data_IF_767138417210
#
_entry.id   IF_767138417210
#
_cell.length_a   1.000
_cell.length_b   1.000
_cell.length_c   1.000
_cell.angle_alpha   90.00
_cell.angle_beta   90.00
_cell.angle_gamma   90.00
#
_symmetry.space_group_name_H-M   'P 1'
#
loop_
_entity.id
_entity.type
_entity.pdbx_description
1 polymer ?
#
# COMPACT_ATOMS: atom_id res chain seq x y z
N UNK A 1 50.66 25.41 73.74
CA UNK A 1 49.31 26.70 73.91
C UNK A 1 49.15 27.09 72.66
N UNK A 2 48.23 26.70 71.92
CA UNK A 2 47.60 27.62 70.79
C UNK A 2 48.08 28.35 69.93
N UNK A 3 48.17 27.18 68.75
CA UNK A 3 47.43 27.58 67.10
C UNK A 3 48.21 29.28 66.65
N UNK A 4 48.26 28.85 65.29
CA UNK A 4 47.86 29.36 63.93
C UNK A 4 48.80 30.82 63.79
N UNK A 5 49.09 31.21 62.47
CA UNK A 5 48.39 30.63 61.09
C UNK A 5 49.51 31.41 60.26
N UNK A 6 49.83 30.97 59.05
CA UNK A 6 49.51 31.52 57.57
C UNK A 6 49.86 30.13 56.65
N UNK A 7 49.39 29.53 55.73
CA UNK A 7 48.80 29.82 54.77
C UNK A 7 49.51 29.95 53.31
N UNK A 8 49.66 28.37 52.29
CA UNK A 8 50.13 28.46 51.01
C UNK A 8 49.03 28.34 50.29
N UNK A 9 49.37 29.51 48.95
CA UNK A 9 48.26 29.61 47.83
C UNK A 9 48.81 28.34 47.14
N UNK A 10 47.56 27.99 46.70
CA UNK A 10 46.93 26.57 45.48
C UNK A 10 46.01 27.04 44.97
N UNK A 11 47.04 27.40 43.41
CA UNK A 11 45.98 27.87 42.09
C UNK A 11 45.09 26.86 41.94
N UNK A 12 43.45 26.89 41.44
CA UNK A 12 42.71 26.45 40.90
C UNK A 12 41.99 27.33 39.49
N UNK A 13 41.96 26.41 38.83
CA UNK A 13 42.01 26.10 37.46
C UNK A 13 39.99 25.71 37.37
N UNK A 14 39.50 26.97 36.69
CA UNK A 14 38.37 27.08 36.47
C UNK A 14 38.08 26.57 35.37
N UNK A 15 37.50 25.73 34.68
CA UNK A 15 36.61 25.20 33.65
C UNK A 15 35.14 25.49 33.28
N UNK A 16 34.71 26.86 32.55
CA UNK A 16 33.52 27.00 32.32
C UNK A 16 32.97 26.05 31.18
N UNK A 17 31.84 25.54 31.42
CA UNK A 17 31.25 25.20 30.40
C UNK A 17 30.27 26.17 29.83
N UNK A 18 30.30 26.43 28.79
CA UNK A 18 29.18 26.61 27.47
C UNK A 18 28.41 25.73 27.70
N UNK A 19 27.05 26.28 27.25
CA UNK A 19 25.98 25.78 26.85
C UNK A 19 25.94 25.76 25.40
N UNK A 20 24.96 24.38 24.89
CA UNK A 20 25.07 24.44 23.53
C UNK A 20 23.75 24.55 23.26
N UNK A 21 23.32 25.03 21.93
CA UNK A 21 22.15 25.27 21.52
C UNK A 21 21.11 24.64 21.39
N UNK A 22 20.10 24.82 21.61
CA UNK A 22 18.85 24.20 21.39
C UNK A 22 18.07 24.72 20.02
N UNK A 23 18.15 23.76 19.52
CA UNK A 23 17.44 23.28 18.38
C UNK A 23 16.60 23.21 17.63
N UNK A 24 15.88 24.58 17.45
CA UNK A 24 14.27 24.68 16.62
C UNK A 24 13.69 23.42 16.06
N UNK A 25 12.38 22.76 16.71
CA UNK A 25 12.19 21.52 15.38
C UNK A 25 10.94 22.83 14.79
N UNK A 26 11.27 23.12 13.42
CA UNK A 26 10.54 23.00 12.93
C UNK A 26 9.03 22.18 12.31
N UNK A 27 7.69 22.65 12.92
CA UNK A 27 6.65 21.91 12.20
C UNK A 27 6.08 21.58 10.74
N UNK A 28 5.84 20.54 10.02
CA UNK A 28 5.35 20.84 8.74
C UNK A 28 4.03 21.19 9.00
N UNK A 29 3.64 22.50 7.99
CA UNK A 29 2.73 22.72 7.74
C UNK A 29 1.43 21.56 7.20
N UNK A 30 0.21 22.11 7.59
CA UNK A 30 -0.77 21.04 7.05
C UNK A 30 -0.81 20.57 5.67
N UNK A 31 -0.59 19.87 5.00
CA UNK A 31 -1.32 19.55 2.90
C UNK A 31 -2.45 19.61 3.16
N UNK A 32 -2.95 20.65 2.54
CA UNK A 32 -4.40 20.39 1.97
C UNK A 32 -4.47 19.56 1.24
N UNK A 33 -5.24 18.29 1.47
CA UNK A 33 -5.49 17.32 0.65
C UNK A 33 -6.11 17.41 -0.36
N UNK A 34 -6.00 17.38 -1.75
CA UNK A 34 -6.86 17.60 -2.65
C UNK A 34 -7.32 16.23 -2.97
N UNK A 35 -8.93 16.71 -2.62
CA UNK A 35 -9.86 15.72 -2.71
C UNK A 35 -10.07 15.02 -4.08
N UNK A 36 -9.34 13.94 -4.69
CA UNK A 36 -9.78 13.85 -6.46
C UNK A 36 -11.54 14.05 -6.50
N UNK A 37 -11.87 14.19 -7.79
CA UNK A 37 -13.26 14.77 -7.96
C UNK A 37 -13.74 13.68 -7.73
N UNK A 38 -15.38 13.30 -7.56
CA UNK A 38 -16.80 12.65 -7.72
C UNK A 38 -16.79 12.23 -9.20
N UNK A 39 -16.88 10.64 -9.67
CA UNK A 39 -16.64 10.51 -10.47
C UNK A 39 -18.18 10.19 -10.81
N UNK A 40 -18.91 10.85 -12.74
CA UNK A 40 -20.37 10.87 -12.65
C UNK A 40 -20.53 9.28 -12.85
N UNK A 41 -22.07 8.67 -12.35
CA UNK A 41 -22.96 7.61 -12.71
C UNK A 41 -22.58 7.24 -14.35
N UNK A 42 -21.89 5.92 -14.23
CA UNK A 42 -21.84 5.38 -16.21
C UNK A 42 -20.78 5.86 -16.75
N UNK A 43 -19.12 6.37 -15.84
CA UNK A 43 -18.06 6.40 -16.21
C UNK A 43 -17.44 4.94 -16.84
N UNK A 44 -17.06 5.30 -17.53
CA UNK A 44 -16.17 4.28 -18.36
C UNK A 44 -14.95 3.77 -17.43
N UNK A 45 -14.99 2.67 -17.24
CA UNK A 45 -14.07 2.00 -16.03
C UNK A 45 -12.86 1.56 -17.61
N UNK A 46 -11.40 2.57 -16.33
CA UNK A 46 -10.37 2.55 -17.46
C UNK A 46 -9.14 2.47 -16.35
N UNK A 47 -8.19 2.33 -16.52
CA UNK A 47 -7.38 2.12 -15.77
C UNK A 47 -6.65 3.71 -15.57
N UNK A 48 -5.98 4.42 -14.45
CA UNK A 48 -5.37 5.31 -14.64
C UNK A 48 -4.50 5.66 -15.57
N UNK A 49 -4.22 7.23 -15.66
CA UNK A 49 -3.87 7.47 -17.05
C UNK A 49 -1.97 6.54 -16.78
N UNK A 50 -1.14 6.35 -15.76
CA UNK A 50 0.00 5.94 -15.08
C UNK A 50 -0.08 5.36 -13.86
N UNK A 51 0.93 4.47 -13.95
CA UNK A 51 1.84 4.07 -12.69
C UNK A 51 2.72 4.13 -12.31
N UNK A 52 3.45 4.58 -11.14
CA UNK A 52 5.21 4.41 -11.06
C UNK A 52 4.97 3.45 -10.22
N UNK A 53 5.80 2.68 -10.73
CA UNK A 53 5.80 1.05 -10.08
C UNK A 53 6.89 1.18 -9.28
N UNK A 54 7.69 2.16 -9.20
CA UNK A 54 8.49 1.97 -8.45
C UNK A 54 8.07 2.32 -6.71
N UNK A 55 7.10 3.57 -7.13
CA UNK A 55 6.22 3.60 -5.69
C UNK A 55 5.07 2.98 -5.66
N UNK A 56 4.78 2.39 -6.79
CA UNK A 56 3.71 1.47 -6.20
C UNK A 56 4.44 -0.01 -5.78
N UNK A 57 6.02 -0.43 -5.84
CA UNK A 57 6.47 -1.30 -4.66
C UNK A 57 6.20 -1.55 -3.43
N UNK A 58 6.47 -2.62 -2.99
CA UNK A 58 6.71 -2.78 -1.39
C UNK A 58 5.24 -3.74 -1.20
N UNK A 59 4.83 -3.66 -0.02
CA UNK A 59 3.44 -4.23 0.64
C UNK A 59 2.60 -3.09 0.88
N UNK A 60 1.17 -4.12 0.23
CA UNK A 60 0.14 -3.46 0.35
C UNK A 60 -1.07 -4.64 0.97
N UNK A 61 -1.93 -4.06 1.72
CA UNK A 61 -2.91 -4.66 2.46
C UNK A 61 -4.15 -5.00 1.68
N UNK A 62 -4.96 -5.87 1.58
CA UNK A 62 -6.13 -6.14 0.66
C UNK A 62 -7.36 -5.47 2.50
N UNK A 63 -8.08 -4.33 1.67
CA UNK A 63 -8.57 -3.73 2.28
C UNK A 63 -10.23 -4.30 2.13
N UNK A 64 -10.59 -4.56 1.06
CA UNK A 64 -11.92 -5.14 0.43
C UNK A 64 -11.52 -5.79 -0.89
N UNK A 65 -12.41 -6.50 -1.27
CA UNK A 65 -12.73 -7.20 -2.19
C UNK A 65 -13.82 -7.99 -2.53
N UNK A 66 -14.29 -8.40 -3.77
CA UNK A 66 -14.49 -8.99 -4.39
C UNK A 66 -14.83 -10.55 -4.42
N UNK A 67 -15.81 -11.29 -3.95
CA UNK A 67 -15.45 -12.64 -4.20
C UNK A 67 -14.78 -13.49 -5.13
N UNK A 68 -13.83 -14.22 -5.16
CA UNK A 68 -12.96 -14.69 -6.51
C UNK A 68 -12.29 -16.04 -5.87
N UNK A 69 -12.91 -16.99 -6.98
CA UNK A 69 -12.57 -18.25 -6.25
C UNK A 69 -11.10 -18.65 -6.13
N UNK A 70 -10.00 -18.02 -6.67
CA UNK A 70 -8.50 -18.08 -6.17
C UNK A 70 -8.32 -17.60 -4.59
N UNK A 71 -9.35 -16.91 -4.15
CA UNK A 71 -9.13 -16.19 -2.62
C UNK A 71 -9.86 -16.85 -1.89
N UNK A 72 -10.76 -17.90 -2.11
CA UNK A 72 -11.62 -18.54 -1.11
C UNK A 72 -11.35 -19.01 0.00
N UNK A 73 -10.39 -18.89 0.19
CA UNK A 73 -9.74 -19.53 1.45
C UNK A 73 -8.64 -19.01 2.47
N UNK A 74 -8.98 -17.58 1.64
CA UNK A 74 -8.26 -16.36 2.57
C UNK A 74 -9.23 -15.60 3.44
N UNK A 75 -8.53 -16.11 4.65
CA UNK A 75 -10.03 -15.40 5.93
C UNK A 75 -9.40 -13.96 6.38
N UNK A 76 -8.34 -13.62 6.60
CA UNK A 76 -7.59 -12.92 7.08
C UNK A 76 -6.22 -12.24 6.65
N UNK A 77 -5.57 -11.45 6.46
CA UNK A 77 -4.28 -10.68 6.85
C UNK A 77 -3.95 -10.83 5.22
N UNK A 78 -4.54 -10.67 4.19
CA UNK A 78 -4.34 -10.96 3.12
C UNK A 78 -3.35 -9.82 2.87
N UNK A 79 -2.14 -10.13 2.06
CA UNK A 79 -1.30 -8.87 1.37
C UNK A 79 -0.56 -9.37 0.31
N UNK A 80 -0.32 -8.31 -0.92
CA UNK A 80 0.24 -8.03 -2.18
C UNK A 80 1.31 -7.82 -1.89
N UNK A 81 2.48 -8.03 -2.19
CA UNK A 81 4.15 -7.65 -2.20
C UNK A 81 4.33 -7.81 -3.61
N UNK A 82 4.96 -6.30 -4.08
CA UNK A 82 5.54 -5.86 -5.17
C UNK A 82 6.64 -5.46 -5.23
N UNK A 83 7.68 -5.98 -6.25
CA UNK A 83 8.99 -5.85 -6.72
C UNK A 83 9.47 -5.82 -7.90
N UNK A 84 10.68 -5.42 -8.14
CA UNK A 84 10.91 -5.35 -9.45
C UNK A 84 11.96 -6.09 -9.90
N UNK A 85 11.84 -6.68 -10.68
CA UNK A 85 12.78 -7.95 -11.86
C UNK A 85 13.71 -7.21 -12.45
N UNK A 86 14.89 -7.74 -12.20
CA UNK A 86 16.06 -7.77 -13.42
C UNK A 86 15.87 -7.33 -14.77
N UNK A 87 15.05 -8.97 -15.53
CA UNK A 87 14.14 -8.24 -16.87
C UNK A 87 12.72 -7.07 -17.37
N UNK A 88 12.77 -6.19 -16.32
CA UNK A 88 11.75 -5.26 -16.09
C UNK A 88 10.23 -6.00 -15.81
N UNK A 89 10.21 -6.95 -15.47
CA UNK A 89 9.05 -7.47 -15.02
C UNK A 89 8.70 -7.42 -13.12
N UNK A 90 7.97 -7.85 -12.39
CA UNK A 90 7.31 -7.06 -11.24
C UNK A 90 7.17 -8.57 -10.77
N UNK A 91 7.71 -9.31 -9.96
CA UNK A 91 7.28 -10.47 -9.07
C UNK A 91 6.05 -9.65 -7.74
N UNK A 92 5.18 -10.87 -8.00
CA UNK A 92 4.15 -10.45 -7.24
C UNK A 92 3.75 -11.51 -6.20
N UNK A 93 3.79 -11.54 -4.71
CA UNK A 93 3.78 -12.27 -3.86
C UNK A 93 2.18 -12.30 -2.83
N UNK A 94 1.36 -12.94 -3.17
CA UNK A 94 0.17 -12.91 -2.50
C UNK A 94 0.26 -13.91 -1.13
N UNK A 95 0.26 -13.22 0.19
CA UNK A 95 -0.09 -14.01 1.38
C UNK A 95 -1.60 -14.00 2.32
N UNK A 96 -1.64 -14.60 2.49
CA UNK A 96 -3.31 -14.42 3.67
C UNK A 96 -2.82 -16.21 4.68
N UNK A 97 -3.90 -15.56 5.61
CA UNK A 97 -4.07 -17.01 7.03
C UNK A 97 -5.39 -17.08 6.14
N UNK A 98 -5.77 -18.62 6.58
CA UNK A 98 -6.93 -19.59 6.52
C UNK A 98 -7.90 -19.08 7.45
N UNK A 99 -9.04 -19.93 7.39
CA UNK A 99 -10.06 -19.95 8.62
C UNK A 99 -9.78 -20.69 9.53
N UNK A 100 -8.21 -22.27 9.65
CA UNK A 100 -7.58 -22.86 10.53
C UNK A 100 -6.59 -21.93 11.30
N UNK A 101 -6.27 -21.23 10.13
CA UNK A 101 -4.68 -20.08 10.64
C UNK A 101 -3.67 -20.36 10.14
N UNK A 102 -3.40 -21.25 9.34
CA UNK A 102 -2.95 -21.74 8.14
C UNK A 102 -2.22 -20.78 7.24
N UNK A 103 -1.38 -20.54 6.59
CA UNK A 103 -0.42 -19.88 5.86
C UNK A 103 -0.75 -20.32 4.65
N UNK A 104 -1.52 -19.48 3.26
CA UNK A 104 -1.48 -19.56 2.17
C UNK A 104 -0.88 -18.42 1.36
N UNK A 105 -0.05 -19.03 0.67
CA UNK A 105 0.75 -18.36 -0.21
C UNK A 105 0.84 -18.12 -1.81
N UNK A 106 1.03 -17.07 -2.26
CA UNK A 106 0.96 -17.70 -4.17
C UNK A 106 2.02 -16.51 -5.10
N UNK A 107 2.85 -17.14 -5.59
CA UNK A 107 3.77 -16.37 -6.07
C UNK A 107 3.52 -16.15 -7.96
N UNK A 108 3.63 -15.21 -8.34
CA UNK A 108 3.50 -15.09 -10.06
C UNK A 108 4.39 -13.76 -10.54
N UNK A 109 3.93 -13.49 -11.58
CA UNK A 109 5.15 -12.07 -12.52
C UNK A 109 3.72 -11.38 -12.79
N UNK A 110 3.89 -9.64 -13.31
CA UNK A 110 3.59 -8.98 -14.22
C UNK A 110 4.04 -7.93 -15.30
N UNK A 111 3.69 -7.99 -16.22
CA UNK A 111 3.94 -7.35 -17.19
C UNK A 111 3.21 -5.72 -17.58
N UNK A 112 3.73 -4.76 -17.69
CA UNK A 112 3.30 -3.63 -18.42
C UNK A 112 2.77 -3.89 -19.33
N UNK A 113 1.54 -3.22 -20.17
CA UNK A 113 0.80 -3.07 -21.15
C UNK A 113 1.47 -1.98 -21.99
N UNK A 114 0.60 -1.60 -23.30
CA UNK A 114 0.87 -0.29 -23.77
C UNK A 114 0.11 0.81 -23.26
N UNK A 115 -0.55 0.68 -22.13
CA UNK A 115 -1.79 1.83 -21.36
C UNK A 115 -0.92 1.23 -19.72
N UNK A 116 -0.10 2.43 -19.46
CA UNK A 116 0.56 2.74 -18.14
C UNK A 116 0.02 2.13 -16.97
N UNK A 117 -1.21 2.46 -16.98
CA UNK A 117 -2.11 1.93 -15.44
C UNK A 117 -2.41 0.47 -15.43
N UNK A 118 -2.27 -0.66 -16.59
CA UNK A 118 -2.90 -1.25 -16.54
C UNK A 118 -1.29 -2.51 -17.17
N UNK A 119 -1.93 -3.86 -16.16
CA UNK A 119 -0.64 -4.83 -15.94
C UNK A 119 -1.25 -5.75 -16.72
N UNK A 120 -0.34 -7.16 -17.30
CA UNK A 120 -0.89 -8.41 -17.10
C UNK A 120 -0.09 -9.09 -16.24
N UNK A 121 -0.44 -9.87 -15.12
CA UNK A 121 -0.79 -10.52 -14.30
C UNK A 121 -0.87 -12.18 -14.72
N UNK A 122 0.49 -12.87 -13.94
CA UNK A 122 0.25 -14.55 -14.44
C UNK A 122 1.03 -15.13 -13.02
N UNK A 123 -0.29 -16.47 -12.22
CA UNK A 123 0.57 -16.75 -11.02
C UNK A 123 1.03 -18.30 -12.19
N UNK A 124 1.02 -18.77 -12.89
CA UNK A 124 1.60 -19.99 -13.83
C UNK A 124 2.98 -20.49 -13.15
N UNK A 125 3.05 -21.43 -13.34
CA UNK A 125 4.25 -21.84 -13.11
C UNK A 125 5.38 -21.19 -14.06
N UNK A 126 6.39 -21.13 -13.90
CA UNK A 126 7.80 -20.42 -15.15
C UNK A 126 7.83 -21.13 -16.25
N UNK A 127 7.27 -22.56 -16.16
CA UNK A 127 7.82 -23.51 -17.07
C UNK A 127 6.39 -23.11 -17.94
N UNK A 128 5.67 -22.55 -17.27
CA UNK A 128 3.94 -22.57 -18.34
C UNK A 128 3.68 -21.34 -18.28
N UNK A 129 4.17 -20.13 -18.16
CA UNK A 129 4.30 -18.75 -18.40
C UNK A 129 4.27 -18.47 -20.11
N UNK A 130 4.72 -19.36 -20.67
CA UNK A 130 4.56 -19.04 -22.37
C UNK A 130 3.21 -19.36 -22.61
N UNK A 131 2.20 -19.58 -22.13
CA UNK A 131 0.92 -19.74 -22.35
C UNK A 131 0.10 -18.51 -22.16
N UNK A 132 -1.01 -18.38 -23.49
CA UNK A 132 -1.66 -16.91 -23.55
C UNK A 132 -2.48 -16.78 -22.26
N UNK A 133 -3.21 -17.77 -22.06
CA UNK A 133 -4.19 -18.01 -21.23
C UNK A 133 -4.06 -17.92 -19.96
N UNK A 134 -2.22 -17.88 -19.81
CA UNK A 134 -1.74 -17.80 -18.34
C UNK A 134 -2.10 -16.48 -17.19
N UNK A 135 -2.40 -15.34 -18.04
CA UNK A 135 -2.21 -14.12 -18.22
C UNK A 135 -3.81 -13.36 -17.84
N UNK A 136 -3.96 -12.80 -16.57
CA UNK A 136 -5.20 -12.18 -16.04
C UNK A 136 -4.79 -10.78 -15.93
N UNK A 137 -5.49 -9.92 -16.46
CA UNK A 137 -5.85 -8.31 -16.39
C UNK A 137 -5.62 -7.66 -14.74
N UNK A 138 -4.91 -6.75 -14.77
CA UNK A 138 -4.43 -6.23 -13.25
C UNK A 138 -4.74 -4.50 -13.84
N UNK A 139 -5.55 -4.08 -13.96
CA UNK A 139 -5.72 -2.31 -14.10
C UNK A 139 -6.22 -1.89 -12.66
N UNK A 140 -5.20 -0.83 -12.34
CA UNK A 140 -5.43 0.42 -11.60
C UNK A 140 -6.22 1.10 -12.02
N UNK A 141 -7.55 1.42 -11.06
CA UNK A 141 -8.53 2.01 -11.62
C UNK A 141 -8.64 3.05 -11.19
N UNK A 142 -8.12 3.68 -10.20
CA UNK A 142 -8.22 4.52 -8.77
C UNK A 142 -6.43 4.56 -8.07
N UNK A 143 -5.94 5.75 -7.71
CA UNK A 143 -4.83 5.40 -7.31
C UNK A 143 -5.07 6.65 -6.22
N UNK A 144 -4.43 7.06 -5.33
CA UNK A 144 -3.74 7.95 -4.73
C UNK A 144 -2.45 8.02 -4.57
N UNK A 145 -2.31 9.98 -4.63
CA UNK A 145 -1.27 10.67 -5.28
C UNK A 145 0.15 10.33 -4.74
N UNK A 146 -0.08 9.96 -3.58
CA UNK A 146 0.70 9.33 -2.41
C UNK A 146 0.80 7.90 -2.26
N UNK A 147 0.51 7.23 -2.93
CA UNK A 147 0.30 5.94 -3.12
C UNK A 147 -0.42 5.42 -1.69
N UNK A 148 -0.77 5.63 -0.74
CA UNK A 148 -1.47 4.97 0.40
C UNK A 148 -2.77 4.30 0.32
N UNK A 149 -3.37 4.25 -0.97
CA UNK A 149 -4.70 3.24 -1.50
C UNK A 149 -4.44 3.26 -2.65
N UNK A 150 -5.33 2.14 -3.24
CA UNK A 150 -5.64 1.70 -4.39
C UNK A 150 -6.48 0.80 -4.60
N UNK A 151 -7.32 1.17 -5.96
CA UNK A 151 -8.40 0.54 -6.31
C UNK A 151 -8.21 0.00 -7.88
N UNK A 152 -8.10 -1.50 -7.61
CA UNK A 152 -7.32 -2.63 -8.69
C UNK A 152 -9.08 -3.25 -9.40
N UNK A 153 -8.74 -3.45 -10.19
CA UNK A 153 -9.59 -4.49 -11.18
C UNK A 153 -9.38 -4.84 -12.95
N UNK A 154 -10.49 -4.82 -13.99
CA UNK A 154 -9.99 -4.95 -14.80
C UNK A 154 -11.26 -4.83 -15.97
N UNK A 155 -11.22 -5.34 -17.10
CA UNK A 155 -12.35 -4.84 -17.96
C UNK A 155 -13.52 -5.26 -17.86
N UNK A 156 -13.61 -6.84 -17.32
CA UNK A 156 -14.59 -7.22 -17.35
C UNK A 156 -15.60 -6.97 -15.81
N UNK A 157 -14.93 -6.44 -15.11
CA UNK A 157 -15.09 -5.91 -13.87
C UNK A 157 -15.83 -6.48 -12.32
N UNK A 158 -15.10 -7.75 -13.15
CA UNK A 158 -15.56 -9.41 -12.49
C UNK A 158 -14.45 -9.65 -11.14
N UNK A 159 -13.29 -8.71 -10.95
CA UNK A 159 -12.86 -8.35 -9.58
C UNK A 159 -12.46 -7.60 -9.25
N UNK A 160 -12.37 -7.20 -8.13
CA UNK A 160 -12.29 -5.92 -7.74
C UNK A 160 -11.19 -6.00 -6.51
N UNK A 161 -10.60 -5.13 -6.16
CA UNK A 161 -9.67 -5.32 -4.84
C UNK A 161 -9.65 -3.66 -4.27
N UNK A 162 -9.70 -3.37 -3.02
CA UNK A 162 -9.15 -1.64 -2.70
C UNK A 162 -8.12 -2.45 -1.82
N UNK A 163 -6.91 -1.68 -2.06
CA UNK A 163 -5.71 -1.89 -1.69
C UNK A 163 -5.16 -0.99 -0.48
N UNK A 164 -4.43 -0.66 0.84
CA UNK A 164 -3.88 -0.39 1.06
C UNK A 164 -2.34 -0.30 1.59
N UNK A 165 -1.53 1.03 2.20
CA UNK A 165 0.19 1.12 2.75
C UNK A 165 -0.26 0.39 4.29
N UNK A 166 -1.56 0.70 4.31
CA UNK A 166 -2.05 -0.02 6.33
C UNK A 166 -3.29 -0.87 6.25
N UNK A 167 -3.28 -1.51 7.40
CA UNK A 167 -3.67 -2.79 6.98
C UNK A 167 -5.35 -2.55 7.41
N UNK A 168 -5.58 -1.20 7.30
CA UNK A 168 -7.08 -0.73 7.46
C UNK A 168 -7.08 0.88 7.04
N UNK A 169 -8.20 1.45 6.55
CA UNK A 169 -8.15 2.96 6.05
C UNK A 169 -9.71 3.39 6.71
N UNK A 170 -9.83 4.46 6.90
CA UNK A 170 -10.78 5.02 7.24
C UNK A 170 -12.19 5.10 6.28
N UNK A 171 -13.17 4.97 7.17
CA UNK A 171 -14.59 4.10 6.62
C UNK A 171 -15.25 5.03 6.22
N UNK A 172 -15.19 6.36 6.05
CA UNK A 172 -15.24 7.51 4.74
C UNK A 172 -14.55 7.40 3.84
N UNK A 173 -13.69 7.08 3.75
CA UNK A 173 -12.97 6.98 2.90
C UNK A 173 -13.19 5.46 1.60
N UNK A 174 -13.22 4.54 2.64
CA UNK A 174 -13.71 3.44 1.81
C UNK A 174 -15.03 3.38 1.24
N UNK A 175 -16.25 4.04 1.95
CA UNK A 175 -17.09 4.57 1.09
C UNK A 175 -16.94 5.23 0.12
N UNK A 176 -16.27 6.34 -0.25
CA UNK A 176 -15.70 7.02 -1.39
C UNK A 176 -15.59 5.91 -2.31
N UNK A 177 -14.59 5.16 -1.82
CA UNK A 177 -13.79 4.22 -2.89
C UNK A 177 -14.66 3.59 -3.52
N UNK A 178 -16.06 3.01 -2.81
CA UNK A 178 -17.25 2.05 -3.23
C UNK A 178 -17.53 2.68 -4.19
N UNK A 179 -18.76 4.29 -3.55
CA UNK A 179 -18.87 4.94 -4.87
C UNK A 179 -18.57 4.82 -5.92
N UNK A 180 -17.15 5.35 -6.21
CA UNK A 180 -16.25 5.04 -7.53
C UNK A 180 -16.18 4.17 -8.23
N UNK A 181 -16.06 3.01 -7.56
CA UNK A 181 -16.32 1.80 -8.25
C UNK A 181 -17.73 1.46 -8.64
N UNK A 182 -18.69 2.09 -8.25
CA UNK A 182 -20.02 1.47 -8.89
C UNK A 182 -20.22 2.95 -9.85
N UNK A 183 -20.15 3.62 -9.81
CA UNK A 183 -20.13 4.65 -10.76
C UNK A 183 -19.25 4.07 -12.31
N UNK A 184 -18.47 2.96 -11.98
CA UNK A 184 -17.67 3.06 -13.32
C UNK A 184 -18.46 1.48 -13.47
N UNK A 185 -19.41 1.17 -13.00
CA UNK A 185 -20.00 0.09 -13.08
C UNK A 185 -19.96 -1.41 -12.61
N UNK A 186 -19.16 -1.49 -10.89
CA UNK A 186 -19.20 -2.92 -10.42
C UNK A 186 -20.23 -2.81 -9.56
N UNK A 187 -20.71 -3.95 -9.51
CA UNK A 187 -21.96 -4.85 -8.65
C UNK A 187 -20.89 -5.17 -7.32
N UNK A 188 -20.89 -4.47 -6.28
CA UNK A 188 -20.67 -4.18 -4.93
C UNK A 188 -21.12 -5.20 -3.90
N UNK A 189 -22.40 -5.29 -4.05
CA UNK A 189 -23.40 -6.30 -3.59
C UNK A 189 -22.66 -7.59 -2.85
N UNK A 190 -21.61 -8.01 -3.16
CA UNK A 190 -20.97 -9.04 -2.72
C UNK A 190 -19.78 -9.11 -2.24
N UNK A 191 -19.24 -7.72 -2.08
CA UNK A 191 -17.53 -7.15 -1.33
C UNK A 191 -17.64 -7.44 -0.11
N UNK A 192 -16.19 -8.29 0.44
CA UNK A 192 -15.96 -8.92 1.63
C UNK A 192 -15.05 -7.46 1.92
N UNK A 193 -14.74 -6.71 3.07
CA UNK A 193 -14.36 -6.15 3.51
C UNK A 193 -13.54 -6.91 4.80
N UNK A 194 -12.22 -6.84 4.73
CA UNK A 194 -11.32 -7.20 5.65
C UNK A 194 -11.44 -6.54 7.34
N UNK A 195 -10.90 -7.27 8.12
CA UNK A 195 -11.66 -7.26 9.21
C UNK A 195 -13.31 -6.85 9.56
N UNK A 196 -14.07 -7.27 9.21
CA UNK A 196 -15.39 -6.52 9.60
C UNK A 196 -16.20 -7.80 10.33
N UNK A 197 -15.10 -8.62 11.11
CA UNK A 197 -16.05 -9.34 11.66
C UNK A 197 -14.59 -9.88 12.94
N UNK A 198 -14.08 -8.89 13.64
CA UNK A 198 -13.10 -9.17 14.62
C UNK A 198 -13.84 -8.58 16.00
#
# INVERSE_FOLDING_TARGET
>A
MSHLSRAALLAAVLFAALPAPVSARSEPAPALALMPPTLPAGSTNAPVEAVDLARYAGVWHEVARLPMFFQRRCARDTTATYAALEDGGISVRNRCVDAEGGVIEARGIARTTDRPGALKVSFLPPALAWLPFGWADYWVIDLDPDYRWAVVGGPSRGALWVLAREPAIEPALLDRLRQRAEARGYDLSGLIVAGAGR
#
